data_IF_399868283657
#
_entry.id   IF_399868283657
#
_cell.length_a   1.000
_cell.length_b   1.000
_cell.length_c   1.000
_cell.angle_alpha   90.00
_cell.angle_beta   90.00
_cell.angle_gamma   90.00
#
_symmetry.space_group_name_H-M   'P 1'
#
loop_
_entity.id
_entity.type
_entity.pdbx_description
1 polymer ?
#
# COMPACT_ATOMS: atom_id res chain seq x y z
N UNK A 1 13.03 8.01 -36.85
CA UNK A 1 11.62 8.48 -36.02
C UNK A 1 10.70 8.01 -36.37
N UNK A 2 10.04 6.67 -36.10
CA UNK A 2 8.74 6.45 -36.07
C UNK A 2 7.51 7.75 -35.31
N UNK A 3 6.44 8.01 -35.95
CA UNK A 3 5.18 9.09 -35.27
C UNK A 3 4.26 8.11 -35.60
N UNK A 4 2.99 8.16 -34.51
CA UNK A 4 1.85 7.81 -34.70
C UNK A 4 0.78 8.72 -34.83
N UNK A 5 -0.57 9.10 -35.58
CA UNK A 5 -1.37 9.68 -35.59
C UNK A 5 -2.56 9.27 -35.75
N UNK A 6 -3.28 9.04 -34.61
CA UNK A 6 -4.41 9.05 -34.46
C UNK A 6 -5.81 9.76 -34.44
N UNK A 7 -7.02 9.11 -34.96
CA UNK A 7 -8.47 10.36 -35.38
C UNK A 7 -9.31 9.67 -34.22
N UNK A 8 -9.79 10.38 -33.02
CA UNK A 8 -10.52 9.33 -32.45
C UNK A 8 -11.82 10.31 -32.43
N UNK A 9 -13.28 10.41 -32.43
CA UNK A 9 -14.74 10.82 -32.22
C UNK A 9 -14.71 11.05 -30.30
N UNK A 10 -14.37 10.60 -29.50
CA UNK A 10 -14.45 10.46 -28.49
C UNK A 10 -13.19 11.68 -27.16
N UNK A 11 -12.68 12.03 -27.76
CA UNK A 11 -11.50 12.71 -27.20
C UNK A 11 -9.88 12.90 -28.00
N UNK A 12 -9.07 13.21 -27.12
CA UNK A 12 -7.83 13.51 -27.41
C UNK A 12 -7.00 11.71 -27.19
N UNK A 13 -6.93 11.03 -28.22
CA UNK A 13 -5.96 9.72 -28.01
C UNK A 13 -4.42 9.52 -28.35
N UNK A 14 -3.80 10.47 -28.32
CA UNK A 14 -2.66 10.79 -27.74
C UNK A 14 -2.80 11.83 -26.16
N UNK A 15 -2.49 12.06 -25.08
CA UNK A 15 -2.90 12.49 -24.01
C UNK A 15 -2.01 12.19 -22.85
N UNK A 16 -1.52 13.36 -22.55
CA UNK A 16 -0.68 13.10 -20.84
C UNK A 16 -1.85 13.20 -20.00
N UNK A 17 -2.30 12.02 -19.05
CA UNK A 17 -3.14 12.01 -18.34
C UNK A 17 -2.88 12.74 -16.70
N UNK A 18 -3.18 13.55 -15.94
CA UNK A 18 -2.88 14.28 -14.96
C UNK A 18 -2.65 12.94 -13.60
N UNK A 19 -2.95 11.71 -14.12
CA UNK A 19 -3.84 10.66 -12.64
C UNK A 19 -2.09 9.78 -12.86
N UNK A 20 -1.43 9.44 -11.12
CA UNK A 20 -0.45 8.63 -11.22
C UNK A 20 -0.83 7.12 -11.21
N UNK A 21 0.45 6.55 -11.69
CA UNK A 21 0.33 4.84 -10.88
C UNK A 21 0.35 5.02 -9.49
N UNK A 22 0.47 3.97 -8.76
CA UNK A 22 0.78 4.14 -7.31
C UNK A 22 1.60 3.10 -7.44
N UNK A 23 3.33 3.60 -6.83
CA UNK A 23 3.85 2.49 -6.00
C UNK A 23 3.00 2.23 -4.63
N UNK A 24 3.84 0.67 -4.11
CA UNK A 24 3.25 0.40 -3.26
C UNK A 24 4.53 0.01 -2.40
N UNK A 25 5.37 -0.96 -2.67
CA UNK A 25 6.53 -1.40 -2.19
C UNK A 25 7.54 -1.99 -3.08
N UNK A 26 8.76 -1.62 -2.74
CA UNK A 26 9.79 -2.60 -3.64
C UNK A 26 10.73 -3.67 -2.67
N UNK A 27 11.27 -4.82 -3.46
CA UNK A 27 11.96 -6.01 -2.47
C UNK A 27 14.01 -5.12 -3.37
N UNK A 28 14.42 -6.35 -3.29
CA UNK A 28 15.64 -5.71 -3.71
C UNK A 28 15.88 -5.84 -5.29
N UNK A 29 14.96 -6.75 -5.97
CA UNK A 29 15.05 -7.06 -7.51
C UNK A 29 13.59 -7.10 -7.72
N UNK A 30 12.38 -6.57 -7.27
CA UNK A 30 11.18 -6.42 -7.33
C UNK A 30 10.11 -4.99 -6.97
N UNK A 31 9.39 -5.08 -7.62
CA UNK A 31 8.17 -3.92 -6.74
C UNK A 31 6.31 -4.71 -7.41
N UNK A 32 5.80 -3.98 -6.40
CA UNK A 32 4.30 -4.37 -6.52
C UNK A 32 4.02 -2.82 -6.89
N UNK A 33 3.50 -3.08 -7.71
CA UNK A 33 2.66 -1.23 -8.60
C UNK A 33 1.31 -1.74 -9.16
N UNK A 34 0.34 -0.41 -8.81
CA UNK A 34 -0.74 -0.47 -9.73
C UNK A 34 -1.10 0.65 -10.41
N UNK A 35 -2.36 0.96 -11.20
CA UNK A 35 -2.57 1.73 -12.07
C UNK A 35 -3.29 2.69 -11.35
N UNK A 36 -3.75 3.92 -11.84
CA UNK A 36 -4.80 5.30 -11.51
C UNK A 36 -5.74 4.05 -10.97
N UNK A 37 -7.02 4.46 -10.56
CA UNK A 37 -7.74 3.82 -10.25
C UNK A 37 -8.78 3.91 -11.55
N UNK A 38 -9.76 2.34 -11.84
CA UNK A 38 -10.08 2.10 -13.20
C UNK A 38 -11.50 1.71 -12.73
N UNK A 39 -12.10 2.17 -11.36
CA UNK A 39 -13.85 1.55 -10.98
C UNK A 39 -13.81 2.11 -9.32
N UNK A 40 -14.75 2.78 -9.09
CA UNK A 40 -14.99 2.63 -7.52
C UNK A 40 -15.02 1.16 -7.25
N UNK A 41 -15.33 1.33 -5.43
CA UNK A 41 -15.55 -0.17 -4.64
C UNK A 41 -16.99 0.41 -4.45
N UNK A 42 -17.53 -0.15 -4.95
CA UNK A 42 -18.85 -0.22 -4.39
C UNK A 42 -19.15 -1.05 -3.06
N UNK A 43 -19.02 -0.45 -1.89
CA UNK A 43 -19.81 -1.27 -0.21
C UNK A 43 -21.16 -0.95 -0.35
N UNK A 44 -21.93 -1.85 0.00
CA UNK A 44 -23.25 -2.14 0.58
C UNK A 44 -22.91 -1.42 2.01
N UNK A 45 -23.69 -0.43 2.11
CA UNK A 45 -24.05 0.39 3.69
C UNK A 45 -24.87 -0.85 4.15
N UNK A 46 -24.76 -0.82 5.83
CA UNK A 46 -25.69 -1.74 6.07
C UNK A 46 -26.83 -1.02 6.44
N UNK A 47 -28.14 -1.43 6.44
CA UNK A 47 -28.98 -0.21 6.38
C UNK A 47 -30.29 -1.34 7.58
N UNK A 48 -31.00 -0.41 8.25
CA UNK A 48 -31.43 -0.99 9.35
C UNK A 48 -32.84 -1.52 8.47
N UNK A 49 -33.26 -2.89 8.96
CA UNK A 49 -33.26 -3.66 10.51
C UNK A 49 -32.05 -4.45 10.23
N UNK A 50 -31.36 -4.64 9.17
CA UNK A 50 -30.35 -5.67 9.08
C UNK A 50 -29.23 -5.71 8.63
N UNK A 51 -28.60 -5.10 9.65
CA UNK A 51 -26.90 -4.87 9.31
C UNK A 51 -25.91 -6.18 9.35
N UNK A 52 -25.75 -6.27 7.85
CA UNK A 52 -25.02 -7.10 7.22
C UNK A 52 -24.15 -6.56 7.03
N UNK A 53 -22.77 -7.19 8.06
CA UNK A 53 -21.54 -6.90 7.14
C UNK A 53 -20.52 -7.90 6.28
N UNK A 54 -19.86 -7.51 5.82
CA UNK A 54 -18.76 -8.60 4.72
C UNK A 54 -18.10 -9.57 5.58
N UNK A 55 -18.12 -10.59 5.24
CA UNK A 55 -17.96 -11.79 6.48
C UNK A 55 -16.12 -11.38 6.61
N UNK A 56 -15.40 -12.36 7.53
CA UNK A 56 -13.98 -11.76 7.53
C UNK A 56 -13.55 -12.05 6.82
N UNK A 57 -13.84 -13.64 6.23
CA UNK A 57 -12.65 -14.04 4.71
C UNK A 57 -12.90 -13.40 3.55
N UNK A 58 -13.70 -12.51 3.40
CA UNK A 58 -13.59 -11.57 2.33
C UNK A 58 -13.41 -12.40 1.25
N UNK A 59 -15.06 -12.66 0.68
CA UNK A 59 -14.92 -12.27 -0.51
C UNK A 59 -15.05 -10.94 -1.44
N UNK A 60 -14.15 -10.71 -1.92
CA UNK A 60 -13.50 -9.37 -2.75
C UNK A 60 -15.12 -8.98 -3.18
N UNK A 61 -15.45 -7.40 -3.03
CA UNK A 61 -16.41 -7.21 -4.10
C UNK A 61 -16.59 -7.69 -4.84
N UNK A 62 -17.47 -7.51 -6.30
CA UNK A 62 -17.36 -8.24 -7.55
C UNK A 62 -16.20 -7.68 -8.24
N UNK A 63 -15.82 -7.68 -9.28
CA UNK A 63 -14.80 -7.00 -9.73
C UNK A 63 -15.48 -6.21 -11.14
N UNK A 64 -15.20 -4.94 -11.18
CA UNK A 64 -15.77 -4.34 -12.30
C UNK A 64 -16.32 -4.81 -13.78
N UNK A 65 -17.29 -5.12 -14.95
CA UNK A 65 -17.44 -6.15 -15.58
C UNK A 65 -16.64 -5.73 -16.97
N UNK A 66 -16.10 -4.92 -16.88
CA UNK A 66 -15.55 -4.09 -18.25
C UNK A 66 -14.04 -2.93 -17.29
N UNK A 67 -13.14 -2.93 -16.94
CA UNK A 67 -12.22 -1.97 -16.37
C UNK A 67 -11.87 -1.21 -17.65
N UNK A 68 -11.36 0.07 -17.71
CA UNK A 68 -10.18 0.70 -18.32
C UNK A 68 -8.82 -0.35 -18.36
N UNK A 69 -8.31 -0.17 -19.64
CA UNK A 69 -7.31 -0.98 -20.02
C UNK A 69 -5.96 -0.32 -19.58
N UNK A 70 -5.23 -0.54 -18.35
CA UNK A 70 -3.68 0.05 -18.73
C UNK A 70 -3.05 -1.11 -18.65
N UNK A 71 -1.49 -0.51 -19.43
CA UNK A 71 -0.45 -1.43 -19.26
C UNK A 71 0.40 -0.71 -18.54
N UNK A 72 1.89 -1.14 -18.18
CA UNK A 72 2.21 -0.23 -17.92
C UNK A 72 3.97 -0.13 -18.09
N UNK A 73 5.09 0.75 -17.95
CA UNK A 73 6.24 1.02 -18.51
C UNK A 73 6.92 1.31 -17.22
N UNK A 74 7.95 0.46 -16.72
CA UNK A 74 9.14 0.75 -16.05
C UNK A 74 10.18 1.04 -16.85
N UNK A 75 11.44 1.79 -16.22
CA UNK A 75 12.46 2.10 -16.91
C UNK A 75 13.79 2.80 -15.29
N UNK A 76 15.22 2.15 -15.93
CA UNK A 76 15.52 2.53 -14.60
C UNK A 76 15.97 4.32 -15.10
N UNK A 77 15.87 5.11 -13.96
CA UNK A 77 15.62 6.80 -14.23
C UNK A 77 17.18 7.12 -14.91
N UNK A 78 18.53 6.31 -14.41
CA UNK A 78 19.80 6.95 -14.60
C UNK A 78 19.84 6.51 -16.06
N UNK A 79 18.86 5.65 -16.63
CA UNK A 79 19.13 5.37 -18.18
C UNK A 79 19.26 6.13 -19.13
N UNK A 80 19.94 6.74 -20.03
CA UNK A 80 20.54 7.41 -21.06
C UNK A 80 19.60 7.47 -22.34
N UNK A 81 19.04 6.60 -22.73
CA UNK A 81 18.25 5.73 -23.49
C UNK A 81 16.55 5.83 -22.80
N UNK A 82 16.35 6.16 -21.70
CA UNK A 82 15.29 6.33 -21.44
C UNK A 82 15.09 7.80 -20.94
N UNK A 83 16.43 8.84 -21.10
CA UNK A 83 16.38 10.17 -20.41
C UNK A 83 16.30 11.04 -22.39
N UNK A 84 16.20 10.54 -22.69
CA UNK A 84 16.18 10.77 -24.27
C UNK A 84 14.63 9.86 -25.09
N UNK A 85 14.05 9.09 -24.56
CA UNK A 85 12.64 8.75 -24.91
C UNK A 85 11.26 9.30 -24.81
N UNK A 86 11.00 9.47 -25.67
CA UNK A 86 9.75 10.64 -25.91
C UNK A 86 8.77 9.95 -25.19
N UNK A 87 7.82 10.81 -23.91
CA UNK A 87 6.63 10.46 -23.41
C UNK A 87 5.47 10.07 -24.17
N UNK A 88 5.48 9.28 -24.80
CA UNK A 88 4.34 8.75 -25.60
C UNK A 88 4.41 7.27 -25.50
N UNK A 89 2.77 6.98 -25.61
CA UNK A 89 2.33 5.36 -25.76
C UNK A 89 3.06 4.41 -26.63
N UNK A 90 3.25 5.51 -28.01
CA UNK A 90 3.91 4.56 -28.88
C UNK A 90 5.24 4.15 -28.77
N UNK A 91 6.24 5.12 -28.31
CA UNK A 91 7.80 5.52 -27.70
C UNK A 91 8.10 4.24 -26.85
N UNK A 92 6.97 4.14 -25.69
CA UNK A 92 7.29 3.15 -24.75
C UNK A 92 7.06 1.50 -25.19
N UNK A 93 5.76 1.56 -26.07
CA UNK A 93 5.70 0.36 -26.44
C UNK A 93 6.71 -0.36 -27.56
N UNK A 94 7.29 0.44 -28.49
CA UNK A 94 8.39 0.38 -29.07
C UNK A 94 9.41 0.30 -28.65
N UNK A 95 9.99 0.86 -27.68
CA UNK A 95 11.05 0.93 -27.08
C UNK A 95 11.14 -0.53 -25.78
N UNK A 96 9.87 -1.22 -25.91
CA UNK A 96 10.39 -2.30 -24.68
C UNK A 96 11.03 -3.17 -24.87
N UNK A 97 11.73 -3.50 -23.87
CA UNK A 97 12.99 -4.27 -23.92
C UNK A 97 14.01 -4.38 -24.21
N UNK A 98 14.26 -2.78 -24.89
CA UNK A 98 15.47 -2.03 -25.05
C UNK A 98 16.21 -0.84 -24.22
N UNK A 99 14.55 -0.33 -23.48
CA UNK A 99 14.69 0.55 -22.35
C UNK A 99 14.57 0.70 -21.35
N UNK A 100 13.43 0.00 -21.54
CA UNK A 100 12.09 -0.66 -19.68
C UNK A 100 11.55 -1.56 -20.38
N UNK A 101 10.84 -1.87 -19.31
CA UNK A 101 9.83 -2.79 -19.53
C UNK A 101 8.53 -2.81 -19.94
N UNK A 102 7.63 -2.85 -20.80
CA UNK A 102 6.24 -2.64 -21.29
C UNK A 102 5.22 -3.44 -20.70
N UNK A 103 4.65 -3.80 -19.66
CA UNK A 103 4.45 -4.73 -19.03
C UNK A 103 2.61 -4.38 -19.79
N UNK A 104 1.52 -5.25 -20.34
CA UNK A 104 0.68 -5.40 -20.48
C UNK A 104 -0.75 -5.71 -19.95
N UNK A 105 -2.03 -5.27 -19.60
CA UNK A 105 -3.45 -6.48 -19.30
C UNK A 105 -2.71 -7.54 -18.71
N UNK A 106 -2.62 -8.52 -20.00
CA UNK A 106 -1.81 -9.82 -19.87
C UNK A 106 -0.98 -10.12 -18.81
N UNK A 107 -0.12 -8.97 -18.65
CA UNK A 107 1.17 -9.09 -17.49
C UNK A 107 0.60 -9.08 -15.88
N UNK A 108 -0.37 -8.67 -15.22
CA UNK A 108 -0.56 -8.22 -14.68
C UNK A 108 -1.50 -9.44 -13.71
N UNK A 109 -1.42 -9.06 -12.35
CA UNK A 109 -2.21 -9.94 -11.55
C UNK A 109 -3.34 -9.94 -11.24
N UNK A 110 -4.32 -9.03 -12.13
CA UNK A 110 -5.48 -8.81 -12.37
C UNK A 110 -5.50 -7.60 -11.48
N UNK A 111 -6.91 -7.07 -11.35
CA UNK A 111 -7.63 -5.69 -10.21
C UNK A 111 -7.63 -6.23 -9.08
N UNK A 112 -7.36 -5.27 -8.80
CA UNK A 112 -7.32 -5.39 -7.26
C UNK A 112 -8.21 -4.05 -6.08
N UNK A 113 -8.94 -4.18 -5.20
CA UNK A 113 -9.49 -3.30 -4.25
C UNK A 113 -8.80 -2.89 -3.46
N UNK A 114 -7.72 -1.80 -3.67
CA UNK A 114 -6.73 -1.80 -2.50
C UNK A 114 -7.02 -0.91 -1.68
N UNK A 115 -7.42 0.22 -2.03
CA UNK A 115 -8.10 1.64 -0.88
C UNK A 115 -9.00 2.46 -1.71
N UNK A 116 -9.72 2.84 -0.83
CA UNK A 116 -10.70 3.96 -1.08
C UNK A 116 -11.19 4.51 -2.45
N UNK A 117 -9.93 4.37 -2.95
CA UNK A 117 -9.58 5.23 -4.64
C UNK A 117 -10.69 4.16 -5.89
N UNK A 118 -10.05 2.85 -5.42
CA UNK A 118 -11.02 2.09 -6.18
C UNK A 118 -10.32 0.89 -6.31
N UNK A 119 -10.98 0.18 -7.80
CA UNK A 119 -10.34 -1.10 -8.42
C UNK A 119 -9.12 -0.81 -9.04
N UNK A 120 -7.44 -1.07 -9.06
CA UNK A 120 -6.54 -0.83 -9.65
C UNK A 120 -6.28 -2.01 -10.42
N UNK A 121 -5.56 -1.99 -11.58
CA UNK A 121 -4.65 -3.06 -12.06
C UNK A 121 -3.39 -3.46 -11.10
N UNK A 122 -3.28 -4.71 -10.84
CA UNK A 122 -1.70 -4.50 -10.25
C UNK A 122 -1.14 -5.04 -11.12
N UNK A 123 0.64 -5.22 -10.84
CA UNK A 123 1.31 -5.70 -11.41
C UNK A 123 2.63 -5.99 -10.00
N UNK A 124 2.99 -7.17 -9.93
CA UNK A 124 4.32 -8.18 -9.76
C UNK A 124 5.57 -8.16 -10.69
N UNK A 125 6.41 -7.50 -10.33
CA UNK A 125 7.55 -6.85 -11.42
C UNK A 125 8.77 -7.39 -10.86
N UNK A 126 9.20 -8.18 -11.89
CA UNK A 126 10.59 -8.86 -11.61
C UNK A 126 11.95 -8.64 -12.26
N UNK A 127 13.02 -8.72 -11.60
CA UNK A 127 14.17 -8.59 -12.82
C UNK A 127 14.94 -7.03 -12.51
N UNK A 128 14.60 -6.53 -11.75
CA UNK A 128 15.53 -4.98 -11.40
C UNK A 128 16.69 -5.25 -10.47
N UNK A 129 16.89 -4.19 -10.57
CA UNK A 129 18.28 -4.31 -10.19
C UNK A 129 17.93 -3.64 -8.90
N UNK A 130 19.14 -4.07 -7.23
CA UNK A 130 19.24 -3.90 -6.28
C UNK A 130 19.92 -2.08 -5.91
N UNK A 131 19.29 -1.41 -5.40
CA UNK A 131 19.65 -0.23 -4.98
C UNK A 131 19.86 0.86 -6.26
N UNK A 132 18.65 0.73 -7.23
CA UNK A 132 18.67 1.50 -8.33
C UNK A 132 16.94 1.97 -8.42
N UNK A 133 17.23 3.20 -9.02
CA UNK A 133 15.88 4.19 -9.54
C UNK A 133 15.72 4.24 -10.76
N UNK A 134 14.26 3.77 -10.23
CA UNK A 134 13.48 3.21 -11.55
C UNK A 134 11.91 4.60 -11.79
N UNK A 135 11.82 4.64 -12.95
CA UNK A 135 10.37 5.54 -13.80
C UNK A 135 9.73 4.71 -13.94
N UNK A 136 7.97 4.82 -13.30
CA UNK A 136 7.06 4.20 -13.90
C UNK A 136 6.02 5.21 -14.40
N UNK A 137 5.36 4.93 -15.46
CA UNK A 137 4.05 5.14 -16.32
C UNK A 137 3.02 4.83 -16.61
N UNK A 138 2.14 4.80 -16.43
CA UNK A 138 0.92 3.98 -16.71
C UNK A 138 0.07 4.41 -18.16
N UNK A 139 -0.46 3.51 -18.55
CA UNK A 139 -0.22 3.59 -20.48
C UNK A 139 -1.65 3.25 -20.24
N UNK A 140 -2.84 4.36 -20.42
CA UNK A 140 -4.30 3.87 -20.96
C UNK A 140 -4.25 3.46 -22.56
N UNK A 141 -4.91 2.87 -22.59
CA UNK A 141 -5.44 2.15 -24.00
C UNK A 141 -4.40 2.69 -25.12
N UNK A 142 -3.29 1.82 -24.53
CA UNK A 142 -2.17 2.18 -25.25
C UNK A 142 -1.46 3.71 -25.86
N UNK A 143 -2.42 4.55 -25.09
CA UNK A 143 -1.85 5.77 -26.26
C UNK A 143 -1.97 6.83 -24.99
N UNK A 144 -2.46 7.18 -24.12
CA UNK A 144 -2.69 7.94 -22.94
C UNK A 144 -1.57 7.67 -21.89
N UNK A 145 -1.18 8.47 -21.55
CA UNK A 145 0.58 8.44 -20.72
C UNK A 145 -0.13 8.78 -19.41
N UNK A 146 0.45 8.15 -18.13
CA UNK A 146 -0.07 8.54 -17.11
C UNK A 146 1.35 9.58 -16.72
N UNK A 147 1.13 10.73 -15.33
CA UNK A 147 2.02 11.38 -14.98
C UNK A 147 3.33 9.79 -14.29
N UNK A 148 4.42 10.48 -14.28
CA UNK A 148 5.81 9.53 -13.60
C UNK A 148 5.48 9.33 -11.63
N UNK A 149 5.28 7.88 -11.68
CA UNK A 149 5.77 8.10 -10.25
C UNK A 149 7.47 7.15 -10.18
N UNK A 150 8.51 7.50 -9.13
CA UNK A 150 9.64 7.00 -8.96
C UNK A 150 9.82 6.52 -7.82
N UNK A 151 10.21 5.47 -7.81
CA UNK A 151 10.50 4.61 -6.88
C UNK A 151 12.40 4.31 -6.59
N UNK A 152 13.09 3.40 -5.94
CA UNK A 152 14.20 2.82 -5.65
C UNK A 152 13.50 1.45 -5.34
N UNK A 153 14.50 0.16 -5.88
CA UNK A 153 14.96 -1.02 -5.12
C UNK A 153 15.62 -0.51 -4.04
N UNK A 154 15.63 -1.80 -2.98
CA UNK A 154 16.10 -2.41 -1.77
C UNK A 154 17.77 -3.00 -1.77
N UNK A 155 18.31 -2.42 -0.88
CA UNK A 155 19.74 -3.20 -1.43
C UNK A 155 19.60 -4.95 -1.24
N UNK A 156 20.47 -5.33 -1.73
CA UNK A 156 20.66 -6.88 -2.48
C UNK A 156 20.33 -7.88 -0.85
N UNK A 157 21.03 -7.40 0.29
CA UNK A 157 20.73 -8.01 1.25
C UNK A 157 19.43 -8.06 2.19
N UNK A 158 18.38 -7.49 1.28
CA UNK A 158 17.06 -7.00 1.87
C UNK A 158 15.90 -8.31 1.21
N UNK A 159 16.36 -9.41 2.59
CA UNK A 159 15.31 -10.62 2.58
C UNK A 159 13.52 -10.65 2.54
N UNK A 160 12.85 -9.62 2.74
CA UNK A 160 11.42 -9.48 3.14
C UNK A 160 10.79 -9.79 1.86
N UNK A 161 9.98 -10.75 1.70
CA UNK A 161 9.49 -10.71 0.49
C UNK A 161 7.94 -9.81 0.47
N UNK A 162 7.36 -9.56 -0.71
CA UNK A 162 6.75 -8.92 -0.96
C UNK A 162 5.29 -9.83 -0.83
N UNK A 163 4.15 -8.93 0.01
CA UNK A 163 2.98 -9.67 0.41
C UNK A 163 1.76 -8.80 -0.16
N UNK A 164 1.07 -9.77 -1.25
CA UNK A 164 0.14 -8.86 -2.04
C UNK A 164 -1.28 -10.08 -2.25
N UNK A 165 -2.21 -9.89 -2.41
CA UNK A 165 -3.55 -10.12 -3.14
C UNK A 165 -4.07 -10.68 -1.91
N UNK A 166 -3.85 -10.40 -0.89
CA UNK A 166 -4.67 -10.96 0.38
C UNK A 166 -6.09 -10.19 0.11
N UNK A 167 -7.16 -10.94 0.13
CA UNK A 167 -8.62 -10.69 0.33
C UNK A 167 -8.75 -10.36 1.60
N UNK A 168 -8.53 -11.10 2.61
CA UNK A 168 -8.78 -10.61 3.86
C UNK A 168 -8.15 -9.25 4.45
N UNK A 169 -6.78 -8.74 3.61
CA UNK A 169 -6.39 -7.42 3.83
C UNK A 169 -5.88 -6.96 2.68
N UNK A 170 -6.72 -6.03 1.77
CA UNK A 170 -6.68 -5.78 0.56
C UNK A 170 -5.37 -4.82 0.52
N UNK A 171 -5.41 -4.04 1.75
CA UNK A 171 -4.75 -2.76 1.86
C UNK A 171 -3.43 -3.34 2.12
N UNK A 172 -3.28 -4.62 2.28
CA UNK A 172 -1.49 -4.77 2.21
C UNK A 172 -0.81 -5.52 1.04
N UNK A 173 0.45 -4.60 0.26
CA UNK A 173 0.88 -4.59 -0.98
C UNK A 173 2.56 -4.31 -0.67
N UNK A 174 2.87 -4.69 0.36
CA UNK A 174 4.50 -4.03 0.86
C UNK A 174 5.18 -5.54 1.59
N UNK A 175 6.13 -5.53 1.70
CA UNK A 175 7.44 -6.78 2.14
C UNK A 175 7.37 -7.00 3.55
N UNK A 176 7.31 -7.95 4.04
CA UNK A 176 6.94 -8.29 5.17
C UNK A 176 7.81 -9.83 5.46
N UNK A 177 8.14 -9.62 6.74
CA UNK A 177 8.59 -10.90 7.09
C UNK A 177 8.74 -12.43 7.11
N UNK A 178 8.31 -12.85 6.10
CA UNK A 178 7.33 -14.22 5.48
C UNK A 178 8.76 -15.16 4.57
N UNK A 179 8.81 -16.08 4.65
CA UNK A 179 9.80 -16.95 4.38
C UNK A 179 8.95 -16.91 2.77
N UNK A 180 9.38 -16.96 1.64
CA UNK A 180 9.00 -17.63 0.99
C UNK A 180 10.27 -18.39 -0.16
N UNK A 181 9.16 -19.72 -0.36
CA UNK A 181 10.41 -20.62 -1.19
C UNK A 181 10.54 -20.22 -2.90
N UNK A 182 9.46 -19.22 -3.81
CA UNK A 182 9.74 -18.79 -4.64
C UNK A 182 9.62 -17.27 -4.98
N UNK A 183 10.49 -16.45 -4.48
CA UNK A 183 11.16 -15.32 -4.18
C UNK A 183 10.23 -14.55 -5.64
N UNK A 184 10.25 -15.11 -6.70
CA UNK A 184 9.99 -14.31 -8.19
C UNK A 184 8.12 -14.19 -8.46
N UNK A 185 7.59 -14.82 -7.03
CA UNK A 185 6.07 -14.65 -7.57
C UNK A 185 5.82 -14.18 -6.26
N UNK A 186 6.73 -13.70 -5.40
CA UNK A 186 6.12 -12.93 -4.15
C UNK A 186 5.26 -13.53 -3.05
N UNK A 187 4.65 -13.24 -2.50
CA UNK A 187 3.53 -13.70 -1.47
C UNK A 187 2.27 -13.26 -1.74
N UNK A 188 1.33 -14.39 -2.07
CA UNK A 188 0.12 -14.55 -1.84
C UNK A 188 -1.11 -15.24 -0.69
N UNK A 189 -2.27 -15.23 -0.67
CA UNK A 189 -3.11 -15.26 -0.03
C UNK A 189 -3.25 -16.99 0.19
N UNK A 190 -2.56 -17.69 -0.65
CA UNK A 190 -2.51 -19.12 -1.09
C UNK A 190 -1.12 -19.58 0.00
N UNK A 191 -0.22 -18.63 0.26
CA UNK A 191 1.34 -18.74 0.51
C UNK A 191 1.17 -18.65 1.80
N UNK A 192 0.45 -17.61 2.52
CA UNK A 192 0.28 -16.91 3.86
C UNK A 192 0.25 -18.54 4.88
N UNK A 193 0.84 -18.27 5.76
CA UNK A 193 0.85 -19.09 7.42
C UNK A 193 -0.88 -19.26 7.95
N UNK A 194 -1.57 -20.29 8.38
CA UNK A 194 -2.78 -20.29 8.06
C UNK A 194 -2.74 -20.17 9.40
N UNK A 195 -2.02 -20.26 10.87
CA UNK A 195 -2.31 -19.54 11.64
C UNK A 195 -2.33 -18.40 11.99
N UNK A 196 -1.58 -17.96 11.10
CA UNK A 196 -1.66 -15.88 11.39
C UNK A 196 -2.73 -15.67 10.50
N UNK A 197 -3.48 -16.07 9.07
CA UNK A 197 -4.87 -16.23 8.63
C UNK A 197 -6.21 -16.41 9.62
N UNK A 198 -6.08 -17.56 10.22
CA UNK A 198 -7.13 -17.70 10.67
C UNK A 198 -6.87 -17.22 12.34
N UNK A 199 -6.18 -16.54 12.85
CA UNK A 199 -5.41 -15.74 14.01
C UNK A 199 -6.54 -14.10 13.50
N UNK A 200 -6.43 -13.84 12.66
CA UNK A 200 -6.43 -12.19 12.02
C UNK A 200 -7.99 -12.14 11.56
N UNK A 201 -8.55 -13.80 10.99
CA UNK A 201 -10.32 -13.72 10.30
C UNK A 201 -10.80 -14.11 11.53
N UNK A 202 -10.43 -14.62 12.49
CA UNK A 202 -11.04 -14.67 14.26
C UNK A 202 -11.20 -13.41 14.22
N UNK A 203 -10.14 -12.95 15.01
CA UNK A 203 -10.30 -11.73 15.67
C UNK A 203 -11.33 -10.72 14.46
N UNK A 204 -11.34 -10.99 13.15
CA UNK A 204 -12.28 -9.98 12.58
C UNK A 204 -13.73 -10.32 12.75
N UNK A 205 -13.39 -11.57 13.04
CA UNK A 205 -15.13 -12.50 12.96
C UNK A 205 -15.69 -12.00 14.18
N UNK A 206 -14.90 -12.12 15.21
CA UNK A 206 -15.90 -11.34 16.79
C UNK A 206 -15.83 -9.91 16.58
N UNK A 207 -14.81 -8.98 16.60
CA UNK A 207 -15.37 -8.13 16.30
C UNK A 207 -16.61 -7.47 15.55
N UNK A 208 -16.92 -7.89 14.19
CA UNK A 208 -18.15 -7.93 13.12
C UNK A 208 -18.77 -7.89 14.03
N UNK A 209 -19.13 -9.20 15.02
CA UNK A 209 -20.47 -9.78 15.69
C UNK A 209 -20.23 -8.91 16.86
N UNK A 210 -19.53 -8.54 17.62
CA UNK A 210 -19.51 -6.79 18.63
C UNK A 210 -19.98 -6.18 17.83
N UNK A 211 -19.73 -5.51 16.80
CA UNK A 211 -20.33 -4.34 15.73
C UNK A 211 -21.34 -4.10 15.79
N UNK A 212 -21.80 -5.30 15.54
CA UNK A 212 -23.72 -5.43 15.15
C UNK A 212 -24.71 -6.23 16.10
N UNK A 213 -23.84 -6.21 17.51
CA UNK A 213 -24.72 -6.41 18.42
C UNK A 213 -26.02 -5.54 18.45
N UNK A 214 -25.23 -4.29 18.32
CA UNK A 214 -26.09 -2.79 18.36
C UNK A 214 -26.60 -2.18 16.98
N UNK A 215 -27.60 -1.54 17.12
CA UNK A 215 -27.69 -0.97 15.52
C UNK A 215 -26.53 0.06 15.04
N UNK A 216 -26.26 -0.05 13.96
CA UNK A 216 -25.32 0.43 13.17
C UNK A 216 -24.87 0.71 12.54
N UNK A 217 -25.10 2.30 12.52
CA UNK A 217 -25.29 3.18 11.28
C UNK A 217 -25.44 4.41 11.25
N UNK A 218 -26.33 5.72 10.62
CA UNK A 218 -25.73 6.49 10.41
C UNK A 218 -27.11 7.30 11.43
N UNK A 219 -27.95 6.38 11.87
CA UNK A 219 -29.14 6.80 12.94
C UNK A 219 -29.20 6.81 14.50
N UNK A 220 -27.78 6.28 14.76
CA UNK A 220 -27.72 5.88 15.82
C UNK A 220 -26.36 6.41 16.97
N UNK A 221 -25.29 6.16 16.36
CA UNK A 221 -24.23 6.84 16.77
C UNK A 221 -22.99 7.80 15.88
N UNK A 222 -23.36 7.47 14.85
CA UNK A 222 -22.61 8.90 14.39
C UNK A 222 -23.04 9.26 13.22
N UNK A 223 -23.13 10.52 12.53
CA UNK A 223 -23.51 11.41 11.50
C UNK A 223 -22.78 11.29 10.41
N UNK A 224 -21.81 10.85 10.63
CA UNK A 224 -20.53 10.78 9.40
C UNK A 224 -20.06 9.41 8.90
N UNK A 225 -20.06 8.80 10.14
CA UNK A 225 -19.53 7.28 9.57
C UNK A 225 -20.50 6.26 9.80
N UNK A 226 -20.35 5.36 8.91
CA UNK A 226 -21.21 3.74 9.33
C UNK A 226 -20.21 3.16 9.80
N UNK A 227 -21.32 1.23 9.83
CA UNK A 227 -20.30 0.18 10.85
C UNK A 227 -19.46 -0.09 9.63
N UNK A 228 -19.75 0.20 8.25
CA UNK A 228 -18.90 -0.58 7.43
C UNK A 228 -17.84 0.21 7.24
N UNK A 229 -17.54 1.49 7.45
CA UNK A 229 -16.78 2.50 7.74
C UNK A 229 -15.37 1.95 8.91
N UNK A 230 -16.25 1.43 10.11
CA UNK A 230 -15.99 1.07 11.53
C UNK A 230 -15.22 -0.12 10.89
N UNK A 231 -15.83 -1.14 10.47
CA UNK A 231 -15.07 -2.73 10.30
C UNK A 231 -14.05 -2.22 9.04
N UNK A 232 -13.94 -1.26 8.39
CA UNK A 232 -12.96 -1.00 7.50
C UNK A 232 -11.68 -1.29 7.94
N UNK A 233 -12.42 0.38 8.76
CA UNK A 233 -10.76 0.64 9.40
C UNK A 233 -10.44 -0.19 10.75
N UNK A 234 -11.24 -0.99 11.68
CA UNK A 234 -10.46 -1.84 12.42
C UNK A 234 -10.05 -2.57 11.18
N UNK A 235 -9.94 -3.29 10.16
CA UNK A 235 -9.80 -4.34 9.41
C UNK A 235 -7.93 -3.80 9.01
N UNK A 236 -7.94 -2.35 8.68
CA UNK A 236 -6.79 -1.96 8.00
C UNK A 236 -5.79 -1.65 9.35
N UNK A 237 -6.77 -1.29 10.56
CA UNK A 237 -5.44 -1.37 11.54
C UNK A 237 -5.21 -2.60 11.96
N UNK A 238 -6.28 -3.80 11.92
CA UNK A 238 -5.49 -5.24 12.30
C UNK A 238 -4.44 -5.34 11.56
N UNK A 239 -4.86 -5.54 9.61
CA UNK A 239 -3.70 -5.89 9.18
C UNK A 239 -2.39 -5.11 9.46
N UNK A 240 -2.13 -4.06 9.32
CA UNK A 240 -1.02 -2.98 9.75
C UNK A 240 -0.43 -4.01 10.92
N UNK A 241 -0.97 -3.77 11.68
CA UNK A 241 -0.31 -4.67 13.37
C UNK A 241 0.09 -5.67 13.08
N UNK A 242 -0.55 -6.85 12.86
CA UNK A 242 -0.58 -8.03 12.54
C UNK A 242 0.41 -8.67 11.71
N UNK A 243 0.36 -7.71 10.38
CA UNK A 243 1.71 -7.96 9.32
C UNK A 243 2.81 -6.83 9.47
N UNK A 244 3.77 -6.56 10.23
CA UNK A 244 4.70 -5.96 10.04
C UNK A 244 5.24 -6.06 8.52
N UNK A 245 5.27 -4.12 8.29
CA UNK A 245 5.92 -4.13 7.17
C UNK A 245 7.49 -3.67 7.43
N UNK A 246 8.50 -4.83 6.64
CA UNK A 246 9.99 -4.49 6.60
C UNK A 246 10.19 -3.31 5.77
N UNK A 247 11.56 -2.68 6.37
CA UNK A 247 12.26 -1.28 5.48
C UNK A 247 13.51 -1.68 5.93
N UNK A 248 14.42 -1.25 5.23
CA UNK A 248 15.86 -0.90 5.54
C UNK A 248 15.92 0.77 5.63
N UNK A 249 17.12 0.76 6.66
CA UNK A 249 18.14 2.46 7.03
C UNK A 249 18.62 2.65 5.54
N UNK A 250 18.10 4.05 4.92
CA UNK A 250 19.28 4.17 3.61
C UNK A 250 20.54 4.13 4.37
N UNK A 251 21.50 3.70 3.67
CA UNK A 251 22.49 3.38 3.44
C UNK A 251 23.13 4.60 3.62
N UNK A 252 24.26 5.20 4.34
CA UNK A 252 24.38 6.36 4.73
C UNK A 252 25.77 6.45 3.38
N UNK A 253 24.96 7.53 2.62
CA UNK A 253 26.27 8.38 1.38
C UNK A 253 27.49 9.06 2.01
N UNK A 254 28.46 7.80 2.61
CA UNK A 254 29.74 8.63 2.95
C UNK A 254 29.39 9.51 4.06
N UNK A 255 29.26 9.50 5.33
CA UNK A 255 29.12 10.46 6.50
C UNK A 255 30.45 11.01 6.53
N UNK A 256 30.16 12.64 6.03
CA UNK A 256 31.07 13.44 5.93
C UNK A 256 30.39 14.20 7.04
N UNK A 257 30.97 14.28 8.35
CA UNK A 257 30.32 14.68 9.82
C UNK A 257 30.60 16.23 9.66
N UNK A 258 29.73 17.25 9.05
CA UNK A 258 29.35 18.34 9.27
C UNK A 258 28.34 18.57 9.75
N UNK A 259 27.88 18.84 11.41
CA UNK A 259 27.36 19.46 12.17
C UNK A 259 26.33 20.23 11.69
N UNK A 260 24.94 20.95 12.25
CA UNK A 260 24.38 22.09 11.91
C UNK A 260 23.61 22.50 10.82
N UNK A 261 22.25 22.22 10.73
CA UNK A 261 21.41 22.72 10.23
C UNK A 261 19.91 22.18 10.62
N UNK A 262 19.23 22.83 11.68
CA UNK A 262 17.63 22.31 12.19
C UNK A 262 16.97 22.16 11.72
N UNK A 263 16.24 21.57 10.67
CA UNK A 263 15.65 21.57 9.81
C UNK A 263 15.14 19.66 10.10
N UNK A 264 14.43 19.68 11.26
CA UNK A 264 13.97 18.45 11.37
C UNK A 264 13.68 17.33 10.22
N UNK A 265 14.61 16.55 9.60
CA UNK A 265 14.70 15.77 8.73
C UNK A 265 13.75 14.35 9.22
N UNK A 266 12.76 14.95 8.86
CA UNK A 266 11.94 13.31 9.10
C UNK A 266 12.63 11.71 8.78
N UNK A 267 12.77 11.50 9.99
CA UNK A 267 13.21 10.28 9.83
C UNK A 267 11.61 9.30 10.14
N UNK A 268 12.16 7.71 9.04
CA UNK A 268 10.78 7.02 9.41
C UNK A 268 10.64 6.21 10.16
N UNK A 269 9.76 5.76 11.19
CA UNK A 269 9.65 5.45 12.46
C UNK A 269 10.36 4.02 11.88
N UNK A 270 11.35 3.46 12.13
CA UNK A 270 11.77 2.34 12.16
C UNK A 270 12.41 1.61 13.03
N UNK A 271 12.09 0.38 13.44
CA UNK A 271 12.27 -0.33 14.46
C UNK A 271 12.82 -1.84 13.92
N UNK A 272 13.89 -1.87 14.86
CA UNK A 272 14.73 -3.58 14.61
C UNK A 272 14.06 -4.31 15.44
N UNK A 273 14.03 -5.21 14.30
CA UNK A 273 13.04 -6.76 15.18
C UNK A 273 14.04 -7.75 15.42
N UNK A 274 14.29 -8.33 16.89
CA UNK A 274 14.95 -9.44 16.88
C UNK A 274 13.89 -10.56 16.67
N UNK A 275 14.40 -11.71 16.49
CA UNK A 275 13.97 -13.04 15.08
C UNK A 275 13.07 -13.69 16.79
N UNK A 276 14.01 -13.12 18.51
CA UNK A 276 13.45 -13.59 19.54
C UNK A 276 12.31 -13.19 20.14
N UNK A 277 11.98 -11.91 19.12
CA UNK A 277 10.60 -11.22 19.67
C UNK A 277 10.51 -10.67 18.96
N UNK A 278 9.83 -11.27 17.81
CA UNK A 278 8.73 -10.77 16.35
C UNK A 278 7.36 -10.19 16.86
N UNK A 279 7.17 -9.25 16.61
CA UNK A 279 5.99 -7.98 16.46
C UNK A 279 4.65 -9.19 16.45
N UNK A 280 4.80 -10.24 15.75
CA UNK A 280 3.47 -11.05 15.65
C UNK A 280 4.04 -12.41 16.01
N UNK A 281 4.28 -13.01 17.07
CA UNK A 281 4.07 -14.52 17.44
C UNK A 281 3.08 -15.53 16.26
N UNK A 282 2.31 -15.11 16.00
CA UNK A 282 0.95 -16.11 14.81
C UNK A 282 2.24 -16.18 13.25
N UNK A 283 3.33 -15.39 13.13
CA UNK A 283 4.08 -15.50 11.89
C UNK A 283 5.21 -16.41 12.50
N UNK A 284 5.32 -17.25 11.42
CA UNK A 284 6.60 -18.04 11.91
C UNK A 284 7.72 -17.53 12.05
N UNK A 285 8.84 -17.74 12.76
CA UNK A 285 10.28 -17.16 13.10
C UNK A 285 11.00 -16.96 11.65
N UNK A 286 11.07 -16.14 11.53
CA UNK A 286 12.35 -15.30 10.57
C UNK A 286 13.43 -15.80 10.42
N UNK A 287 14.38 -15.48 9.55
CA UNK A 287 15.59 -16.10 9.74
C UNK A 287 16.64 -15.31 10.71
N UNK A 288 16.82 -14.11 10.23
CA UNK A 288 17.52 -13.11 10.14
C UNK A 288 16.70 -11.35 11.06
N UNK A 289 17.78 -11.06 11.47
CA UNK A 289 17.17 -9.49 12.33
C UNK A 289 17.00 -8.95 10.40
N UNK A 290 15.38 -8.30 10.92
CA UNK A 290 14.52 -7.48 9.95
C UNK A 290 14.46 -6.13 10.52
N UNK A 291 14.48 -5.18 9.75
CA UNK A 291 13.74 -3.73 10.35
C UNK A 291 12.76 -3.56 9.55
N UNK A 292 11.74 -3.21 10.47
CA UNK A 292 10.24 -2.74 10.53
C UNK A 292 10.19 -1.17 10.41
N UNK A 293 9.25 -0.53 9.50
CA UNK A 293 8.28 0.29 9.84
C UNK A 293 7.05 0.57 10.71
N UNK A 294 7.11 0.67 11.72
CA UNK A 294 6.25 1.07 12.77
C UNK A 294 5.11 1.20 11.79
N UNK A 295 3.75 1.00 12.24
CA UNK A 295 2.27 1.33 11.81
C UNK A 295 2.09 2.63 12.70
N UNK A 296 1.62 3.68 11.90
CA UNK A 296 1.17 4.83 12.24
C UNK A 296 -0.33 4.57 13.38
N UNK A 297 0.98 5.69 14.26
CA UNK A 297 -0.83 5.67 15.28
C UNK A 297 -2.02 6.12 14.90
N UNK A 298 -1.91 6.84 13.79
CA UNK A 298 -3.26 7.00 13.14
C UNK A 298 -4.14 6.53 12.66
N UNK A 299 -3.47 5.08 12.36
CA UNK A 299 -4.74 3.99 11.38
C UNK A 299 -5.33 3.51 12.94
N UNK A 300 -4.86 3.40 13.94
CA UNK A 300 -5.58 3.01 15.51
C UNK A 300 -6.50 4.03 15.33
N UNK A 301 -6.13 5.43 15.55
CA UNK A 301 -6.96 6.54 15.34
C UNK A 301 -8.13 6.65 15.20
N UNK A 302 -7.80 5.78 13.34
CA UNK A 302 -8.58 5.79 12.16
C UNK A 302 -9.52 5.17 12.54
N UNK A 303 -9.70 3.92 13.59
CA UNK A 303 -10.47 2.91 13.65
C UNK A 303 -11.35 3.14 15.42
N UNK A 304 -10.53 4.11 15.89
CA UNK A 304 -10.76 4.68 17.03
C UNK A 304 -12.24 5.14 16.82
N UNK A 305 -11.79 6.34 15.87
CA UNK A 305 -13.02 7.60 15.29
C UNK A 305 -14.05 6.75 14.61
N UNK A 306 -14.50 5.71 13.74
CA UNK A 306 -14.95 5.11 12.82
C UNK A 306 -16.07 4.04 13.77
N UNK A 307 -15.38 3.81 14.39
CA UNK A 307 -15.69 2.85 15.41
C UNK A 307 -16.75 3.42 16.51
N UNK A 308 -17.74 2.73 16.91
CA UNK A 308 -18.79 3.38 18.14
C UNK A 308 -18.09 3.59 19.77
N UNK A 309 -18.51 4.76 20.21
CA UNK A 309 -17.75 4.55 21.97
C UNK A 309 -18.18 3.28 22.67
N UNK A 310 -19.08 2.60 22.76
CA UNK A 310 -19.70 1.64 23.15
C UNK A 310 -18.99 0.16 23.39
N UNK A 311 -17.79 0.11 22.19
CA UNK A 311 -17.23 -1.04 22.26
C UNK A 311 -15.85 -0.85 22.77
N UNK A 312 -15.44 0.59 23.29
CA UNK A 312 -14.25 1.06 24.21
C UNK A 312 -12.82 0.41 23.40
N UNK A 313 -12.95 0.70 22.33
CA UNK A 313 -11.78 0.93 21.45
C UNK A 313 -10.83 2.20 21.68
N UNK A 314 -9.76 2.00 21.94
CA UNK A 314 -8.53 3.06 22.58
C UNK A 314 -6.90 2.96 21.86
N UNK A 315 -6.40 3.93 21.66
CA UNK A 315 -5.36 4.17 21.12
C UNK A 315 -4.40 4.29 22.13
N UNK A 316 -3.18 4.00 22.00
CA UNK A 316 -2.30 4.70 22.95
C UNK A 316 -1.65 5.77 22.69
N UNK A 317 -1.44 6.67 23.55
CA UNK A 317 -1.17 7.91 23.56
C UNK A 317 0.53 8.20 23.30
N UNK A 318 0.65 9.68 22.31
CA UNK A 318 2.14 9.58 22.36
C UNK A 318 3.03 9.91 23.24
N UNK A 319 2.40 10.70 24.36
CA UNK A 319 3.36 10.84 25.70
C UNK A 319 3.17 9.97 26.60
N UNK A 320 3.27 8.42 26.28
CA UNK A 320 3.26 7.52 27.08
C UNK A 320 3.95 6.61 26.35
N UNK A 321 2.88 5.80 26.12
CA UNK A 321 3.84 4.16 25.33
C UNK A 321 3.34 4.31 23.56
N UNK A 322 2.95 4.96 23.08
CA UNK A 322 2.72 4.87 21.42
C UNK A 322 3.80 4.70 20.95
N UNK A 323 4.55 5.40 21.05
CA UNK A 323 6.42 5.14 20.48
C UNK A 323 6.81 3.49 20.92
N UNK A 324 6.69 2.62 21.45
CA UNK A 324 6.98 1.69 21.80
C UNK A 324 6.96 0.83 20.73
N UNK A 325 5.27 1.02 19.98
CA UNK A 325 4.91 0.56 19.12
C UNK A 325 3.96 0.50 17.56
N UNK A 326 4.49 2.00 17.96
CA UNK A 326 3.44 2.85 16.65
C UNK A 326 4.55 4.18 16.42
N UNK A 327 4.66 4.18 15.07
CA UNK A 327 4.81 5.59 14.84
C UNK A 327 4.17 6.85 15.57
N UNK A 328 5.35 7.77 15.89
CA UNK A 328 4.11 8.75 16.58
C UNK A 328 4.69 10.05 16.45
N UNK A 329 4.52 11.51 16.03
CA UNK A 329 4.27 12.77 15.88
C UNK A 329 4.86 13.39 14.76
N UNK A 330 3.90 13.13 13.93
CA UNK A 330 3.06 13.68 12.33
C UNK A 330 2.23 14.33 11.97
N UNK A 331 1.41 13.26 12.83
CA UNK A 331 -0.23 14.31 12.57
C UNK A 331 -0.57 15.17 13.51
N UNK A 332 -0.33 14.50 14.80
CA UNK A 332 -1.30 14.72 16.49
C UNK A 332 -0.30 14.93 17.18
N UNK A 333 -0.68 16.48 17.82
CA UNK A 333 0.27 16.61 19.62
C UNK A 333 -0.12 16.03 20.56
N UNK A 334 -0.14 14.97 20.57
CA UNK A 334 -0.24 13.68 21.58
C UNK A 334 -1.98 14.34 22.32
N UNK A 335 -1.89 15.02 22.18
CA UNK A 335 -3.78 15.85 22.94
C UNK A 335 -4.72 14.70 22.82
N UNK A 336 -5.34 13.69 23.75
CA UNK A 336 -6.63 13.81 23.69
C UNK A 336 -7.79 14.50 22.35
N UNK A 337 -8.00 14.21 21.38
CA UNK A 337 -9.00 15.01 20.27
C UNK A 337 -8.57 16.15 19.65
N UNK A 338 -6.98 16.12 19.56
CA UNK A 338 -6.56 16.96 18.40
C UNK A 338 -6.10 16.46 17.48
N UNK A 339 -6.94 16.06 16.47
CA UNK A 339 -6.45 15.71 15.38
C UNK A 339 -6.47 16.05 13.93
N UNK A 340 -5.36 15.58 13.42
CA UNK A 340 -5.79 15.80 11.67
C UNK A 340 -4.77 16.60 11.16
N UNK A 341 -3.26 16.84 11.53
CA UNK A 341 -1.98 17.49 11.43
C UNK A 341 -1.32 17.07 10.11
N UNK A 342 -1.62 15.67 9.21
CA UNK A 342 -0.75 14.98 8.46
C UNK A 342 -1.12 13.97 7.63
N UNK A 343 -0.59 13.21 7.15
CA UNK A 343 -0.74 12.39 5.82
C UNK A 343 -0.44 11.21 6.52
N UNK A 344 -1.30 10.10 6.50
CA UNK A 344 -0.65 8.70 6.54
C UNK A 344 -0.22 8.36 5.15
N UNK A 345 0.73 7.57 5.32
CA UNK A 345 0.82 6.79 3.97
C UNK A 345 1.62 7.52 2.64
N UNK A 346 1.88 8.90 2.96
CA UNK A 346 2.61 10.03 2.53
C UNK A 346 4.00 9.90 2.28
N UNK A 347 4.51 9.85 1.04
CA UNK A 347 5.99 9.53 0.93
C UNK A 347 6.93 10.72 1.45
N UNK A 348 7.63 10.60 2.34
CA UNK A 348 8.31 11.88 3.06
C UNK A 348 9.25 12.20 1.87
N UNK A 349 9.71 11.81 1.10
CA UNK A 349 10.40 12.12 0.02
C UNK A 349 10.23 11.21 -1.51
N UNK A 350 10.71 12.36 -2.92
CA UNK A 350 10.61 11.61 -4.05
C UNK A 350 10.63 10.20 -4.52
N UNK A 351 11.45 9.49 -3.59
CA UNK A 351 11.66 8.27 -3.81
C UNK A 351 10.80 7.61 -3.07
N UNK A 352 9.78 7.48 -2.58
CA UNK A 352 8.40 6.49 -1.83
C UNK A 352 8.40 6.07 -0.41
N UNK A 353 9.82 6.81 0.05
CA UNK A 353 10.13 6.62 1.32
C UNK A 353 8.95 7.11 2.08
N UNK A 354 8.16 6.34 3.22
CA UNK A 354 7.31 6.50 4.34
C UNK A 354 7.83 6.21 5.82
N UNK A 355 6.93 7.66 6.18
CA UNK A 355 7.21 7.87 7.57
C UNK A 355 7.09 6.39 8.26
N UNK A 356 5.70 6.20 8.05
CA UNK A 356 5.07 4.63 8.60
C UNK A 356 4.59 3.95 8.27
N UNK A 357 4.33 2.80 8.61
CA UNK A 357 3.25 1.98 7.92
C UNK A 357 1.71 2.00 8.16
N UNK A 358 0.61 2.86 7.21
CA UNK A 358 -0.57 2.81 6.84
C UNK A 358 -1.02 2.52 5.77
N UNK A 359 -1.40 1.27 5.76
CA UNK A 359 -1.93 0.37 4.67
C UNK A 359 -3.48 0.92 4.56
N UNK A 360 -4.14 1.84 3.56
CA UNK A 360 -5.66 1.65 3.10
C UNK A 360 -5.59 3.17 3.50
N UNK A 361 -4.45 4.03 4.51
CA UNK A 361 -4.88 5.45 4.75
C UNK A 361 -4.00 6.54 3.73
N UNK A 362 -5.21 6.98 3.16
CA UNK A 362 -4.55 7.90 2.10
C UNK A 362 -4.32 9.39 2.95
#
# INVERSE_FOLDING_TARGET
>A
MSFEVGVSDEGPMHQILPDLPLFSDSSANQVLMFSPPVAPVEASAPSYPNYTLPPANMTLPPEPGSPDEYSLFIAATTSSAFMSLPRTGCAFRDSASNVGQYLTPSDSKGVWPRDSDGWRWQWFVNGLVPNANYTVYAVKNETQVSQPVYFSTKSAAFECSIAYSLPYCPSVGYAAPIGNSDPASGVTASEMPSDWAENLLSNMANFTVMLTTHACGRDLYSPLVTCADCAAAYRNWLCAVSLPRCAEYAVPATASSSSSSSSATLEPALSVMNVSSPRNQSLPAFADTYTVVLPCVEVCNAADRACPPFLGFRCPLPQYTASQSYGVGFVDSGERGVFGGGATGAATDRWGNVWCNGPGVV
#
